data_IF_249553202972
#
_entry.id   IF_249553202972
#
_cell.length_a   1.000
_cell.length_b   1.000
_cell.length_c   1.000
_cell.angle_alpha   90.00
_cell.angle_beta   90.00
_cell.angle_gamma   90.00
#
_symmetry.space_group_name_H-M   'P 1'
#
loop_
_entity.id
_entity.type
_entity.pdbx_description
1 polymer ?
#
# COMPACT_ATOMS: atom_id res chain seq x y z
N UNK A 1 17.95 -2.12 -6.47
CA UNK A 1 17.22 -0.68 -7.21
C UNK A 1 17.75 -1.16 -8.84
N UNK A 2 18.86 -1.49 -9.25
CA UNK A 2 19.07 -2.09 -10.89
C UNK A 2 17.87 -3.09 -11.20
N UNK A 3 17.76 -4.02 -10.00
CA UNK A 3 16.76 -5.29 -10.70
C UNK A 3 15.27 -5.31 -10.48
N UNK A 4 14.98 -4.05 -10.00
CA UNK A 4 13.73 -3.71 -9.45
C UNK A 4 13.33 -2.80 -11.06
N UNK A 5 14.34 -2.13 -11.21
CA UNK A 5 14.07 -0.98 -12.38
C UNK A 5 13.97 -1.87 -13.60
N UNK A 6 14.75 -3.56 -13.69
CA UNK A 6 14.52 -4.12 -14.85
C UNK A 6 13.43 -5.05 -14.66
N UNK A 7 13.03 -5.27 -13.69
CA UNK A 7 11.70 -6.22 -13.75
C UNK A 7 10.34 -4.97 -13.50
N UNK A 8 10.26 -3.98 -13.29
CA UNK A 8 9.24 -2.88 -13.40
C UNK A 8 9.97 -2.14 -13.44
N UNK A 9 9.76 -1.61 -15.20
CA UNK A 9 10.17 -0.34 -15.64
C UNK A 9 9.35 0.59 -15.44
N UNK A 10 9.71 2.18 -14.60
CA UNK A 10 9.08 3.12 -14.64
C UNK A 10 9.09 3.42 -15.88
N UNK A 11 8.24 4.97 -15.90
CA UNK A 11 8.53 5.88 -16.90
C UNK A 11 9.67 6.71 -16.80
N UNK A 12 10.10 7.38 -18.09
CA UNK A 12 11.29 7.52 -18.06
C UNK A 12 11.04 9.31 -17.11
N UNK A 13 10.06 9.72 -16.53
CA UNK A 13 10.10 10.68 -15.72
C UNK A 13 10.36 10.47 -14.42
N UNK A 14 9.83 9.38 -13.95
CA UNK A 14 10.14 9.22 -12.25
C UNK A 14 11.78 8.19 -12.66
N UNK A 15 11.96 7.67 -13.31
CA UNK A 15 13.75 7.02 -13.63
C UNK A 15 14.52 8.36 -13.67
N UNK A 16 14.17 9.58 -14.08
CA UNK A 16 14.97 10.69 -14.47
C UNK A 16 14.80 11.47 -12.72
N UNK A 17 13.68 11.14 -12.37
CA UNK A 17 13.65 11.66 -10.84
C UNK A 17 14.46 10.56 -9.55
N UNK A 18 15.10 9.72 -9.87
CA UNK A 18 15.19 8.44 -9.40
C UNK A 18 17.01 9.13 -8.99
N UNK A 19 17.10 9.13 -7.79
CA UNK A 19 18.67 9.78 -7.55
C UNK A 19 19.00 8.61 -6.09
N UNK A 20 20.51 9.29 -6.10
CA UNK A 20 21.09 8.16 -4.86
C UNK A 20 20.36 7.88 -3.56
N UNK A 21 19.61 9.35 -3.04
CA UNK A 21 18.97 8.90 -2.00
C UNK A 21 17.65 7.64 -2.02
N UNK A 22 17.26 7.63 -3.15
CA UNK A 22 16.24 6.54 -3.38
C UNK A 22 16.81 4.92 -3.37
N UNK A 23 17.88 5.09 -3.42
CA UNK A 23 18.83 3.62 -3.71
C UNK A 23 19.35 3.72 -1.84
N UNK A 24 19.67 4.22 -1.35
CA UNK A 24 19.72 4.36 0.11
C UNK A 24 18.67 4.21 1.24
N UNK A 25 17.76 4.42 0.77
CA UNK A 25 16.24 4.56 1.44
C UNK A 25 16.00 3.04 1.76
N UNK A 26 15.74 2.52 0.68
CA UNK A 26 15.57 0.98 0.13
C UNK A 26 16.27 0.19 1.30
N UNK A 27 15.16 -0.74 2.44
CA UNK A 27 15.44 -1.24 3.68
C UNK A 27 15.39 -0.73 4.57
N UNK A 28 14.55 0.50 4.49
CA UNK A 28 14.46 1.33 5.43
C UNK A 28 13.26 1.84 6.42
N UNK A 29 12.98 2.30 7.95
CA UNK A 29 11.67 2.08 8.19
C UNK A 29 10.90 3.44 7.69
N UNK A 30 11.81 4.54 8.19
CA UNK A 30 11.41 5.78 7.66
C UNK A 30 11.09 6.38 9.18
N UNK A 31 9.83 7.49 9.04
CA UNK A 31 8.85 8.08 10.08
C UNK A 31 7.58 8.44 9.71
N UNK A 32 7.02 9.11 10.65
CA UNK A 32 5.44 8.61 11.01
C UNK A 32 4.59 7.50 11.51
N UNK A 33 3.99 6.80 10.84
CA UNK A 33 3.47 5.46 11.61
C UNK A 33 4.28 4.93 11.16
N UNK A 34 5.09 4.18 11.18
CA UNK A 34 5.73 3.33 10.45
C UNK A 34 6.72 2.54 11.47
N UNK A 35 6.11 1.52 11.63
CA UNK A 35 7.09 0.75 12.85
C UNK A 35 7.65 -0.52 12.84
N UNK A 36 8.68 -1.52 13.53
CA UNK A 36 8.88 -2.76 13.78
C UNK A 36 8.31 -3.30 14.72
N UNK A 37 7.67 -4.37 15.20
CA UNK A 37 7.10 -5.16 16.22
C UNK A 37 7.20 -6.58 16.51
N UNK A 38 7.99 -6.72 17.73
CA UNK A 38 7.92 -8.38 17.72
C UNK A 38 6.15 -8.24 18.75
N UNK A 39 5.44 -9.11 18.33
CA UNK A 39 4.12 -9.12 19.11
C UNK A 39 3.57 -10.50 19.17
N UNK A 40 2.96 -11.06 20.18
CA UNK A 40 2.32 -12.29 20.75
C UNK A 40 0.98 -12.58 20.41
N UNK A 41 0.26 -13.49 19.97
CA UNK A 41 -1.02 -13.52 20.21
C UNK A 41 -1.90 -14.01 20.91
N UNK A 42 -2.93 -14.97 21.29
CA UNK A 42 -3.76 -15.59 22.23
C UNK A 42 -3.05 -16.76 22.26
N UNK A 43 -2.35 -17.56 21.52
CA UNK A 43 -1.95 -18.63 21.66
C UNK A 43 -0.15 -18.38 22.10
N UNK A 44 0.00 -17.10 22.41
CA UNK A 44 1.61 -17.22 22.81
C UNK A 44 2.38 -17.79 21.23
N UNK A 45 2.26 -17.35 20.21
CA UNK A 45 3.24 -17.47 19.11
C UNK A 45 3.90 -16.08 18.92
N UNK A 46 5.29 -15.90 18.43
CA UNK A 46 5.90 -14.63 18.43
C UNK A 46 5.56 -14.32 17.17
N UNK A 47 5.31 -13.05 16.76
CA UNK A 47 4.85 -12.81 15.63
C UNK A 47 5.79 -11.19 14.92
N UNK A 48 6.49 -11.07 14.23
CA UNK A 48 7.37 -10.38 13.44
C UNK A 48 6.30 -9.41 12.40
N UNK A 49 6.05 -7.83 13.24
CA UNK A 49 5.15 -7.08 12.55
C UNK A 49 5.98 -5.95 12.02
N UNK A 50 6.16 -4.98 10.52
CA UNK A 50 6.46 -4.43 9.95
C UNK A 50 5.39 -3.70 9.35
N UNK A 51 5.49 -2.15 9.81
CA UNK A 51 4.72 -1.27 8.95
C UNK A 51 5.59 -0.24 8.06
N UNK A 52 5.29 -0.39 6.82
CA UNK A 52 6.30 0.87 5.92
C UNK A 52 6.10 0.73 4.50
N UNK A 53 5.97 1.48 3.86
CA UNK A 53 5.57 2.02 2.49
C UNK A 53 6.84 1.95 1.68
N UNK A 54 6.59 3.15 1.07
CA UNK A 54 7.25 2.80 -0.73
C UNK A 54 8.22 4.31 -0.20
N UNK A 55 8.50 4.53 0.71
CA UNK A 55 9.53 5.61 1.76
C UNK A 55 9.50 7.37 0.66
N UNK A 56 10.42 7.75 0.49
CA UNK A 56 9.78 9.35 -0.50
C UNK A 56 9.65 9.04 -1.19
N UNK A 57 9.67 8.11 -2.79
CA UNK A 57 9.80 7.93 -3.70
C UNK A 57 8.14 7.75 -3.96
N UNK A 58 7.41 7.02 -3.75
CA UNK A 58 5.61 7.15 -3.79
C UNK A 58 5.04 8.53 -3.12
N UNK A 59 5.30 9.48 -2.46
CA UNK A 59 5.38 11.06 -2.11
C UNK A 59 5.85 11.35 -3.32
N UNK A 60 6.52 11.82 -3.89
CA UNK A 60 7.69 12.29 -4.42
C UNK A 60 6.70 12.37 -6.12
N UNK A 61 6.22 11.18 -6.42
CA UNK A 61 5.13 10.27 -7.76
C UNK A 61 4.29 10.99 -7.43
N UNK A 62 3.95 10.63 -6.11
CA UNK A 62 1.77 11.39 -5.90
C UNK A 62 1.86 12.90 -6.19
N UNK A 63 3.08 13.50 -5.62
CA UNK A 63 2.67 14.61 -5.89
C UNK A 63 3.03 15.44 -7.07
N UNK A 64 3.42 14.77 -8.00
CA UNK A 64 4.16 14.89 -9.65
C UNK A 64 2.31 14.55 -10.22
N UNK A 65 1.85 13.57 -10.05
CA UNK A 65 0.20 13.69 -10.72
C UNK A 65 -0.52 14.37 -10.26
N UNK A 66 -0.42 14.66 -9.01
CA UNK A 66 -1.38 15.05 -8.32
C UNK A 66 -1.54 16.95 -8.96
N UNK A 67 -0.15 17.19 -9.34
CA UNK A 67 0.37 18.52 -10.17
C UNK A 67 -0.30 18.07 -11.69
N UNK A 68 -0.23 17.20 -12.45
CA UNK A 68 -0.62 16.83 -14.03
C UNK A 68 -1.95 16.79 -13.62
N UNK A 69 -2.69 16.04 -12.94
CA UNK A 69 -4.41 16.21 -12.26
C UNK A 69 -4.89 17.19 -12.24
N UNK A 70 -4.30 18.07 -11.56
CA UNK A 70 -4.44 19.60 -11.21
C UNK A 70 -4.33 20.68 -13.00
N UNK A 71 -3.54 20.65 -13.51
CA UNK A 71 -3.18 21.21 -14.66
C UNK A 71 -4.47 20.56 -15.46
N UNK A 72 -4.96 19.26 -15.65
CA UNK A 72 -6.12 18.42 -16.86
C UNK A 72 -7.24 19.21 -16.33
N UNK A 73 -7.97 18.95 -14.82
CA UNK A 73 -9.13 18.94 -14.71
C UNK A 73 -9.58 20.18 -13.88
N UNK A 74 -8.57 21.49 -14.62
CA UNK A 74 -8.96 23.13 -14.16
C UNK A 74 -9.11 23.14 -12.96
N UNK A 75 -8.66 21.86 -11.42
CA UNK A 75 -8.58 22.27 -10.40
C UNK A 75 -8.16 22.40 -9.03
N UNK A 76 -7.68 22.32 -8.30
CA UNK A 76 -6.64 21.82 -7.05
C UNK A 76 -6.98 20.31 -6.50
N UNK A 77 -6.32 19.65 -5.70
CA UNK A 77 -5.85 18.55 -5.31
C UNK A 77 -6.89 18.22 -4.62
N UNK A 78 -7.47 19.59 -3.38
CA UNK A 78 -8.50 19.57 -2.74
C UNK A 78 -9.93 19.48 -2.84
N UNK A 79 -9.99 19.67 -4.57
CA UNK A 79 -11.24 19.68 -5.58
C UNK A 79 -11.59 18.14 -6.29
N UNK A 80 -10.64 16.76 -5.44
CA UNK A 80 -10.24 15.81 -6.29
C UNK A 80 -9.97 15.71 -8.13
N UNK A 81 -8.78 16.77 -7.56
CA UNK A 81 -8.07 16.10 -9.18
C UNK A 81 -7.93 15.06 -9.95
N UNK A 82 -8.43 14.95 -11.35
CA UNK A 82 -7.65 13.41 -11.46
C UNK A 82 -7.36 12.92 -13.24
N UNK A 83 -7.11 11.96 -13.06
CA UNK A 83 -6.49 11.48 -14.47
C UNK A 83 -7.46 10.71 -15.42
N UNK A 84 -8.07 10.66 -16.83
CA UNK A 84 -8.37 9.76 -17.00
C UNK A 84 -8.07 8.30 -17.70
N UNK A 85 -7.81 7.34 -16.82
CA UNK A 85 -7.32 5.77 -17.32
C UNK A 85 -7.05 6.10 -18.45
N UNK A 86 -7.88 6.25 -19.36
CA UNK A 86 -7.14 6.07 -20.58
C UNK A 86 -6.14 7.03 -21.37
N UNK A 87 -5.83 8.07 -20.76
CA UNK A 87 -5.16 9.26 -21.45
C UNK A 87 -3.47 8.64 -20.86
N UNK A 88 -2.61 9.23 -22.03
CA UNK A 88 -1.28 8.68 -21.59
C UNK A 88 -1.00 9.49 -20.39
N UNK A 89 -1.18 10.40 -19.67
CA UNK A 89 -0.75 10.62 -18.23
C UNK A 89 -1.29 9.23 -17.00
N UNK A 90 -2.78 9.32 -17.50
CA UNK A 90 -3.29 8.02 -16.56
C UNK A 90 -2.88 7.09 -16.77
N UNK A 91 -2.25 6.60 -18.08
CA UNK A 91 -1.40 5.16 -17.99
C UNK A 91 0.06 5.02 -17.71
N UNK A 92 0.65 6.13 -17.53
CA UNK A 92 1.73 6.85 -16.96
C UNK A 92 1.63 6.84 -15.70
N UNK A 93 0.87 6.78 -14.53
CA UNK A 93 0.18 7.24 -13.46
C UNK A 93 0.32 5.41 -12.82
N UNK A 94 -0.34 5.07 -13.66
CA UNK A 94 -0.49 3.29 -13.38
C UNK A 94 0.86 3.11 -13.41
N UNK A 95 2.02 3.07 -14.34
CA UNK A 95 3.29 2.33 -14.44
C UNK A 95 3.93 3.10 -13.49
N UNK A 96 4.17 4.41 -12.49
CA UNK A 96 4.95 4.79 -11.52
C UNK A 96 4.17 4.00 -10.54
N UNK A 97 3.05 4.31 -10.25
CA UNK A 97 2.67 3.80 -9.16
C UNK A 97 2.69 2.06 -8.78
N UNK A 98 2.62 1.43 -9.57
CA UNK A 98 3.03 0.13 -9.59
C UNK A 98 4.54 0.04 -9.87
N UNK A 99 5.53 0.70 -10.02
CA UNK A 99 6.95 0.90 -9.55
C UNK A 99 7.12 1.21 -8.30
N UNK A 100 6.17 2.27 -7.27
CA UNK A 100 6.39 2.16 -6.05
C UNK A 100 5.62 1.40 -5.52
N UNK A 101 4.80 0.47 -5.80
CA UNK A 101 4.16 -1.18 -5.12
C UNK A 101 5.32 -2.31 -4.67
N UNK A 102 5.72 -2.05 -6.05
CA UNK A 102 7.18 -3.01 -6.03
C UNK A 102 8.43 -2.65 -5.40
N UNK A 103 8.94 -1.43 -5.52
CA UNK A 103 9.31 -0.94 -3.76
C UNK A 103 9.57 -1.09 -3.01
N UNK A 104 8.07 -0.65 -2.63
CA UNK A 104 7.65 -0.66 -1.33
C UNK A 104 7.38 -2.29 -0.81
N UNK A 105 7.44 -2.99 -1.43
CA UNK A 105 7.34 -4.75 -1.52
C UNK A 105 9.09 -5.15 -0.97
N UNK A 106 9.42 -4.76 -2.21
CA UNK A 106 11.26 -5.10 -1.63
C UNK A 106 11.86 -4.12 -0.37
N UNK A 107 11.22 -2.89 0.03
CA UNK A 107 11.41 -2.56 1.08
C UNK A 107 11.22 -3.08 2.51
N UNK A 108 9.87 -4.00 1.99
CA UNK A 108 9.66 -4.87 3.75
C UNK A 108 10.22 -5.53 3.30
N UNK A 109 10.43 -6.51 2.00
CA UNK A 109 11.49 -7.88 2.63
C UNK A 109 12.95 -7.57 2.97
N UNK A 110 13.34 -6.88 2.74
CA UNK A 110 15.24 -6.44 2.99
C UNK A 110 14.90 -5.94 4.98
N UNK A 111 13.95 -5.46 4.86
CA UNK A 111 13.72 -5.16 6.06
C UNK A 111 13.11 -6.49 7.29
N UNK A 112 12.23 -7.02 6.69
CA UNK A 112 11.73 -8.54 7.19
C UNK A 112 12.43 -9.66 7.20
N UNK A 113 13.74 -9.76 6.23
CA UNK A 113 15.25 -10.75 6.23
C UNK A 113 15.97 -10.08 7.59
N UNK A 114 16.15 -9.20 7.39
CA UNK A 114 16.69 -8.27 8.71
C UNK A 114 16.50 -8.31 9.80
N UNK A 115 15.45 -8.46 9.80
CA UNK A 115 14.63 -8.61 11.19
C UNK A 115 14.70 -9.74 11.57
N UNK A 116 14.41 -10.79 10.89
CA UNK A 116 14.25 -12.66 10.85
C UNK A 116 15.44 -12.76 11.21
N UNK A 117 16.42 -12.54 11.00
CA UNK A 117 18.17 -12.73 10.99
C UNK A 117 18.81 -12.23 12.12
N UNK A 118 17.99 -11.12 13.04
CA UNK A 118 18.52 -10.54 14.34
C UNK A 118 17.62 -11.26 14.93
N UNK A 119 16.31 -11.73 15.02
CA UNK A 119 15.43 -12.74 15.98
C UNK A 119 16.34 -14.46 16.08
N UNK A 120 16.84 -14.47 14.79
CA UNK A 120 17.46 -15.77 14.75
C UNK A 120 18.55 -15.93 15.60
N UNK A 121 19.44 -15.01 15.66
CA UNK A 121 20.51 -15.30 16.07
C UNK A 121 20.50 -15.04 17.77
N UNK A 122 19.30 -13.84 18.45
CA UNK A 122 19.11 -13.65 19.89
C UNK A 122 18.48 -15.42 20.02
N UNK A 123 17.56 -15.90 19.45
CA UNK A 123 16.92 -16.22 20.17
C UNK A 123 17.01 -18.21 19.47
N UNK A 124 17.73 -18.14 18.72
CA UNK A 124 18.38 -19.46 18.00
C UNK A 124 16.95 -20.45 16.95
N UNK A 125 15.98 -19.66 17.22
CA UNK A 125 14.62 -19.92 16.31
C UNK A 125 15.06 -19.39 14.87
N UNK A 126 14.02 -20.22 14.06
CA UNK A 126 13.97 -20.00 12.07
C UNK A 126 12.35 -19.32 12.75
N UNK A 127 12.77 -18.56 11.24
CA UNK A 127 11.26 -17.62 11.11
C UNK A 127 10.11 -18.70 9.74
N UNK A 128 9.10 -18.76 10.50
CA UNK A 128 8.06 -19.51 9.41
C UNK A 128 7.43 -18.57 8.30
N UNK A 129 8.30 -18.44 7.42
CA UNK A 129 7.95 -17.55 6.22
C UNK A 129 6.37 -17.75 5.39
N UNK A 130 6.29 -19.13 5.59
CA UNK A 130 4.90 -19.76 5.09
C UNK A 130 4.06 -19.04 5.40
N UNK A 131 3.83 -18.57 6.51
CA UNK A 131 2.13 -17.86 7.41
C UNK A 131 2.66 -16.50 7.29
N UNK A 132 3.35 -15.76 6.44
CA UNK A 132 4.05 -14.21 6.24
C UNK A 132 2.89 -13.91 5.48
N UNK A 133 1.72 -12.96 6.63
CA UNK A 133 1.05 -11.71 5.55
C UNK A 133 1.56 -10.59 5.41
N UNK A 134 1.34 -10.23 4.17
CA UNK A 134 1.95 -8.66 3.27
C UNK A 134 0.97 -8.23 2.43
N UNK A 135 0.55 -7.37 3.11
CA UNK A 135 -0.89 -6.28 2.13
C UNK A 135 -0.29 -4.96 2.05
N UNK A 136 -0.75 -4.03 0.95
CA UNK A 136 -0.81 -2.90 0.47
C UNK A 136 -2.36 -2.37 0.95
N UNK A 137 -2.32 -1.25 1.31
CA UNK A 137 -3.51 -0.48 2.25
C UNK A 137 -3.51 1.00 1.39
N UNK A 138 -2.82 1.34 0.29
CA UNK A 138 -2.44 2.45 -0.59
C UNK A 138 -2.24 2.56 -1.78
N UNK A 139 -2.90 1.58 -2.81
CA UNK A 139 -3.24 1.41 -3.92
C UNK A 139 -4.28 1.52 -4.90
N UNK A 140 -3.99 1.66 -6.11
CA UNK A 140 -5.16 1.22 -6.89
C UNK A 140 -4.83 0.00 -8.17
N UNK A 141 -5.80 -0.68 -8.23
CA UNK A 141 -5.56 -1.92 -9.16
C UNK A 141 -6.84 -1.85 -10.13
N UNK A 142 -6.75 -2.69 -11.27
CA UNK A 142 -7.99 -2.90 -12.19
C UNK A 142 -8.76 -4.51 -11.61
N UNK A 143 -9.84 -4.51 -11.24
CA UNK A 143 -10.34 -5.46 -10.43
C UNK A 143 -12.13 -5.49 -11.48
N UNK A 144 -12.51 -7.19 -10.88
CA UNK A 144 -13.96 -7.06 -11.24
C UNK A 144 -14.88 -6.53 -10.64
N UNK A 145 -15.53 -5.51 -11.17
CA UNK A 145 -16.23 -4.87 -9.96
C UNK A 145 -18.03 -4.89 -10.23
N UNK A 146 -18.84 -5.64 -9.11
CA UNK A 146 -20.41 -5.07 -9.33
C UNK A 146 -20.79 -4.10 -8.57
N UNK A 147 -21.31 -3.05 -9.31
CA UNK A 147 -21.98 -1.97 -8.96
C UNK A 147 -23.59 -1.43 -9.19
N UNK A 148 -24.38 -0.87 -8.81
CA UNK A 148 -25.47 -0.10 -9.16
C UNK A 148 -25.35 1.08 -10.04
N UNK A 149 -25.82 1.26 -11.42
CA UNK A 149 -25.77 2.62 -11.99
C UNK A 149 -26.82 3.11 -12.36
N UNK A 150 -26.82 4.00 -11.19
CA UNK A 150 -28.02 5.01 -11.39
C UNK A 150 -29.12 5.64 -12.77
N UNK A 151 -27.53 5.05 -13.39
CA UNK A 151 -28.27 6.21 -15.13
C UNK A 151 -29.23 5.56 -15.47
N UNK A 152 -30.29 6.06 -16.22
CA UNK A 152 -31.04 5.44 -17.31
C UNK A 152 -31.68 4.41 -17.18
N UNK A 153 -32.77 4.47 -15.61
CA UNK A 153 -33.33 4.00 -15.11
C UNK A 153 -33.37 3.18 -14.40
N UNK A 154 -32.02 2.84 -14.01
CA UNK A 154 -31.11 1.82 -12.45
C UNK A 154 -30.69 0.58 -12.83
N UNK A 155 -29.64 0.15 -13.36
CA UNK A 155 -29.18 -1.25 -13.40
C UNK A 155 -27.85 -1.49 -12.75
N UNK A 156 -27.78 -2.91 -12.20
CA UNK A 156 -26.68 -3.72 -11.90
C UNK A 156 -25.95 -4.02 -12.84
N UNK A 157 -24.30 -3.41 -13.17
CA UNK A 157 -23.55 -3.60 -13.66
C UNK A 157 -22.45 -4.17 -13.42
N UNK A 158 -21.47 -4.83 -14.06
CA UNK A 158 -20.24 -5.32 -14.11
C UNK A 158 -19.38 -5.42 -14.57
N UNK A 159 -18.20 -4.82 -14.47
CA UNK A 159 -17.19 -4.10 -15.54
C UNK A 159 -15.82 -4.01 -14.85
N UNK A 160 -15.10 -4.30 -15.40
CA UNK A 160 -13.19 -3.87 -14.49
C UNK A 160 -13.31 -2.56 -14.66
N UNK A 161 -12.95 -2.14 -13.24
CA UNK A 161 -12.78 -1.00 -13.00
C UNK A 161 -11.60 -0.71 -11.65
N UNK A 162 -10.93 0.48 -12.23
CA UNK A 162 -9.96 0.67 -10.79
C UNK A 162 -10.46 0.91 -9.74
N UNK A 163 -10.09 -0.14 -8.86
CA UNK A 163 -10.49 0.08 -7.26
C UNK A 163 -9.31 0.68 -6.96
N UNK A 164 -9.51 2.41 -6.06
CA UNK A 164 -8.59 2.89 -5.09
C UNK A 164 -8.97 2.84 -3.75
N UNK A 165 -7.73 1.93 -3.18
CA UNK A 165 -7.53 1.92 -1.78
C UNK A 165 -6.75 3.00 -1.12
N UNK A 166 -7.55 3.68 -0.05
CA UNK A 166 -6.63 4.42 0.54
C UNK A 166 -6.89 4.01 1.93
N UNK A 167 -6.17 3.66 2.62
CA UNK A 167 -6.19 3.28 3.80
C UNK A 167 -7.23 2.23 3.97
N UNK A 168 -7.12 1.42 3.47
CA UNK A 168 -8.11 0.19 2.77
C UNK A 168 -7.29 -0.82 2.72
N UNK A 169 -8.09 -2.17 2.51
CA UNK A 169 -6.85 -3.34 1.73
C UNK A 169 -7.75 -4.58 1.05
N UNK A 170 -7.42 -5.41 0.44
CA UNK A 170 -8.05 -6.33 -0.06
C UNK A 170 -8.36 -7.16 1.01
N UNK A 171 -9.99 -7.36 0.48
CA UNK A 171 -10.16 -8.82 1.62
C UNK A 171 -11.64 -9.78 1.20
N UNK A 172 -10.68 -10.25 -0.67
CA UNK A 172 -11.17 -11.24 -1.26
C UNK A 172 -11.54 -12.94 -0.38
N UNK A 173 -12.76 -13.14 -0.75
CA UNK A 173 -12.78 -14.58 0.21
C UNK A 173 -11.79 -15.34 0.65
N UNK A 174 -11.60 -15.73 1.60
CA UNK A 174 -10.79 -16.37 2.18
C UNK A 174 -9.34 -15.51 2.46
N UNK A 175 -8.96 -15.10 1.54
CA UNK A 175 -7.15 -14.20 1.87
C UNK A 175 -7.39 -13.50 2.67
N UNK A 176 -6.33 -13.91 3.36
CA UNK A 176 -5.54 -13.25 4.80
C UNK A 176 -5.38 -11.78 4.65
N UNK A 177 -5.51 -11.00 5.74
CA UNK A 177 -4.94 -10.00 6.13
C UNK A 177 -4.34 -9.57 6.88
N UNK A 178 -4.13 -8.14 7.52
CA UNK A 178 -3.51 -7.75 8.68
C UNK A 178 -3.99 -6.18 8.78
N UNK A 179 -4.77 -6.08 10.07
CA UNK A 179 -5.15 -4.95 10.39
C UNK A 179 -4.18 -4.43 11.98
N UNK A 180 -3.28 -3.39 11.15
CA UNK A 180 -2.36 -2.88 12.40
C UNK A 180 -3.37 -2.31 13.02
N UNK A 181 -3.22 -1.87 14.60
CA UNK A 181 -3.44 -1.04 15.58
C UNK A 181 -2.64 0.23 15.20
N UNK A 182 -2.20 1.13 16.25
CA UNK A 182 -1.32 1.82 16.54
C UNK A 182 0.17 1.29 17.32
N UNK A 183 1.31 1.81 16.98
CA UNK A 183 2.06 1.36 18.05
C UNK A 183 1.67 1.49 19.31
N UNK A 184 2.33 -0.21 19.83
CA UNK A 184 1.98 -0.92 21.17
C UNK A 184 0.28 -0.96 21.55
N UNK A 185 -0.16 -1.00 20.15
CA UNK A 185 -1.58 -1.70 20.65
C UNK A 185 -1.89 -2.97 19.67
N UNK A 186 -3.02 -3.66 19.92
CA UNK A 186 -3.56 -4.79 19.50
C UNK A 186 -3.74 -4.97 18.07
N UNK A 187 -2.99 -5.58 17.09
CA UNK A 187 -3.01 -6.13 15.81
C UNK A 187 -4.04 -7.59 15.29
N UNK A 188 -4.44 -7.41 14.47
CA UNK A 188 -5.22 -8.63 13.97
C UNK A 188 -4.69 -9.04 12.52
N UNK A 189 -4.98 -10.52 12.79
CA UNK A 189 -4.87 -11.48 11.35
C UNK A 189 -6.68 -11.39 11.22
N UNK A 190 -6.65 -11.08 9.92
CA UNK A 190 -8.01 -11.39 9.52
C UNK A 190 -8.11 -12.42 8.32
N UNK A 191 -9.43 -12.68 7.92
CA UNK A 191 -9.56 -13.11 6.92
C UNK A 191 -10.61 -12.82 5.95
N UNK A 192 -10.77 -12.64 4.66
CA UNK A 192 -11.79 -11.90 4.08
C UNK A 192 -12.78 -12.43 3.45
N UNK A 193 -13.83 -11.53 3.58
CA UNK A 193 -15.30 -12.34 3.27
C UNK A 193 -15.61 -12.50 2.28
N UNK A 194 -15.06 -11.68 1.51
CA UNK A 194 -15.22 -11.48 -0.05
C UNK A 194 -16.63 -10.64 -0.86
N UNK A 195 -16.67 -9.65 0.60
CA UNK A 195 -18.40 -8.74 0.59
C UNK A 195 -18.24 -7.78 -0.81
N UNK A 196 -19.29 -8.81 -1.95
CA UNK A 196 -19.12 -7.42 -3.01
C UNK A 196 -19.18 -6.36 -2.63
N UNK A 197 -20.24 -6.05 -2.30
CA UNK A 197 -20.64 -4.50 -1.93
C UNK A 197 -19.33 -3.11 -1.65
N UNK A 198 -18.69 -4.00 -0.83
CA UNK A 198 -17.38 -3.26 -0.51
C UNK A 198 -15.95 -3.13 -1.55
N UNK A 199 -16.55 -4.35 -2.46
CA UNK A 199 -15.61 -4.34 -3.96
C UNK A 199 -14.41 -4.95 -2.92
N UNK A 200 -14.84 -6.34 -2.20
CA UNK A 200 -14.38 -6.87 -1.32
C UNK A 200 -13.01 -6.19 -0.78
N UNK A 201 -13.65 -5.25 0.05
CA UNK A 201 -12.26 -4.56 0.69
C UNK A 201 -12.60 -4.20 2.03
N UNK A 202 -11.44 -4.49 3.19
CA UNK A 202 -11.87 -3.62 4.42
C UNK A 202 -10.83 -2.74 4.97
N UNK A 203 -10.66 -2.38 6.26
CA UNK A 203 -9.81 -1.64 7.08
C UNK A 203 -8.92 -1.75 6.93
N UNK A 204 -7.67 -0.83 6.65
CA UNK A 204 -6.68 -1.06 7.16
C UNK A 204 -6.06 -0.81 8.54
N UNK A 205 -6.63 0.17 9.47
CA UNK A 205 -6.37 0.24 10.85
C UNK A 205 -6.85 0.72 11.63
N UNK A 206 -6.98 1.14 12.51
CA UNK A 206 -7.69 2.20 13.55
C UNK A 206 -7.73 3.22 13.85
N UNK A 207 -7.42 4.00 12.68
CA UNK A 207 -7.57 5.27 12.00
C UNK A 207 -6.97 5.97 13.38
N UNK A 208 -7.54 7.67 12.76
CA UNK A 208 -6.61 8.49 13.99
C UNK A 208 -8.39 9.29 14.13
N UNK A 209 -8.05 9.47 15.82
CA UNK A 209 -9.01 10.39 16.36
C UNK A 209 -8.49 11.93 16.11
N UNK A 210 -7.21 12.36 16.44
CA UNK A 210 -6.23 13.41 16.43
C UNK A 210 -5.97 14.01 15.33
N UNK A 211 -5.38 14.88 14.65
CA UNK A 211 -4.28 14.87 13.83
C UNK A 211 -3.05 15.00 14.83
N UNK A 212 -1.63 14.99 13.74
CA UNK A 212 -0.34 14.58 14.11
C UNK A 212 0.30 15.96 15.15
N UNK A 213 -0.28 16.77 14.94
CA UNK A 213 0.14 18.75 15.41
C UNK A 213 -1.09 18.45 17.18
N UNK A 214 -2.01 17.79 16.91
CA UNK A 214 -2.89 17.90 17.97
C UNK A 214 -2.90 16.76 19.44
N UNK A 215 -1.78 16.05 18.49
CA UNK A 215 -1.11 14.50 19.36
C UNK A 215 0.08 14.57 19.97
N UNK A 216 0.64 16.25 19.85
CA UNK A 216 2.10 16.46 20.50
C UNK A 216 1.55 17.90 21.05
#
# INVERSE_FOLDING_TARGET
MRTLIAQHAPTPWLRQSLTSRHSRQLGSLGGGNHFVELVYDEEDRVWMMLHSGSRNIGNVTAQHYDDVAAKQSGGRKEALAFLRIKSKEGQHYLTDMEFCQSYASENRRFMMETFAEVVKKETGRDTLWDQMVNIHHNYCECEQCRYYDGSGGGQWREEQLWVTRKGATSAKSGQLGIIPGSMGTGSYIVRGKGQPDSWQSCSHGAGRSMSRTAAF
#
